data_IF_700011437757
#
_entry.id   IF_700011437757
#
_cell.length_a   1.000
_cell.length_b   1.000
_cell.length_c   1.000
_cell.angle_alpha   90.00
_cell.angle_beta   90.00
_cell.angle_gamma   90.00
#
_symmetry.space_group_name_H-M   'P 1'
#
loop_
_entity.id
_entity.type
_entity.pdbx_description
1 polymer ?
#
# COMPACT_ATOMS: atom_id res chain seq x y z
N UNK A 1 4.32 25.05 -17.54
CA UNK A 1 4.11 23.73 -18.17
C UNK A 1 4.93 22.38 -17.78
N UNK A 2 6.27 22.73 -18.04
CA UNK A 2 7.12 21.51 -18.26
C UNK A 2 7.53 20.68 -16.58
N UNK A 3 7.15 21.75 -15.66
CA UNK A 3 6.95 21.08 -14.16
C UNK A 3 5.76 20.24 -14.08
N UNK A 4 4.73 20.96 -14.20
CA UNK A 4 3.43 19.92 -13.94
C UNK A 4 3.35 18.42 -15.04
N UNK A 5 3.79 18.70 -16.06
CA UNK A 5 3.90 17.66 -17.19
C UNK A 5 4.89 16.44 -16.44
N UNK A 6 6.13 17.19 -15.83
CA UNK A 6 6.48 16.07 -15.08
C UNK A 6 6.32 15.56 -13.54
N UNK A 7 5.24 16.38 -12.78
CA UNK A 7 4.70 15.66 -11.56
C UNK A 7 3.96 14.75 -12.24
N UNK A 8 2.79 15.15 -13.21
CA UNK A 8 1.84 14.21 -13.77
C UNK A 8 2.50 12.73 -13.96
N UNK A 9 3.85 13.01 -14.78
CA UNK A 9 4.87 11.94 -15.39
C UNK A 9 4.81 10.79 -14.29
N UNK A 10 5.36 11.70 -13.10
CA UNK A 10 6.15 10.65 -11.86
C UNK A 10 4.75 10.59 -10.63
N UNK A 11 3.66 10.83 -10.99
CA UNK A 11 2.08 10.01 -10.31
C UNK A 11 2.01 8.49 -11.22
N UNK A 12 2.16 8.87 -12.71
CA UNK A 12 1.66 7.53 -13.14
C UNK A 12 2.53 6.37 -12.82
N UNK A 13 3.73 6.56 -12.84
CA UNK A 13 5.23 5.53 -12.42
C UNK A 13 4.37 4.90 -11.21
N UNK A 14 4.32 5.59 -10.33
CA UNK A 14 3.63 4.71 -8.65
C UNK A 14 2.03 3.76 -9.26
N UNK A 15 1.29 4.06 -9.74
CA UNK A 15 0.20 3.26 -10.64
C UNK A 15 0.46 2.27 -11.15
N UNK A 16 1.78 1.90 -11.77
CA UNK A 16 1.82 0.80 -12.00
C UNK A 16 3.14 -0.24 -11.39
N UNK A 17 3.25 0.60 -10.25
CA UNK A 17 3.41 -0.92 -8.79
C UNK A 17 2.61 -1.72 -8.21
N UNK A 18 1.19 -1.99 -8.67
CA UNK A 18 0.56 -2.94 -7.75
C UNK A 18 1.11 -3.93 -8.30
N UNK A 19 1.23 -5.09 -7.46
CA UNK A 19 1.53 -6.62 -7.36
C UNK A 19 1.56 -7.14 -9.12
N UNK A 20 2.63 -7.46 -9.52
CA UNK A 20 2.26 -8.22 -10.86
C UNK A 20 1.60 -9.65 -10.90
N UNK A 21 0.56 -9.74 -11.06
CA UNK A 21 -0.73 -10.82 -10.87
C UNK A 21 0.42 -11.82 -12.15
N UNK A 22 0.81 -12.70 -12.35
CA UNK A 22 1.26 -13.39 -13.28
C UNK A 22 0.03 -14.37 -13.87
N UNK A 23 0.45 -13.62 -15.58
CA UNK A 23 -0.58 -14.58 -16.69
C UNK A 23 -0.30 -16.29 -16.76
N UNK A 24 -1.24 -16.13 -17.17
CA UNK A 24 -0.67 -18.44 -17.64
C UNK A 24 0.34 -18.57 -18.21
N UNK A 25 0.72 -17.70 -18.95
CA UNK A 25 1.80 -17.72 -19.90
C UNK A 25 3.11 -17.45 -19.44
N UNK A 26 3.16 -16.66 -18.10
CA UNK A 26 4.58 -16.03 -17.71
C UNK A 26 4.33 -17.29 -16.56
N UNK A 27 3.65 -17.88 -15.91
CA UNK A 27 3.57 -18.97 -15.10
C UNK A 27 4.31 -20.28 -15.62
N UNK A 28 4.24 -20.47 -17.38
CA UNK A 28 4.46 -21.88 -18.11
C UNK A 28 5.71 -21.51 -18.23
N UNK A 29 6.43 -20.31 -18.44
CA UNK A 29 7.69 -19.74 -18.79
C UNK A 29 8.50 -19.69 -17.03
N UNK A 30 7.72 -19.87 -15.82
CA UNK A 30 8.46 -20.17 -14.35
C UNK A 30 8.63 -21.44 -14.58
N UNK A 31 7.71 -22.43 -15.31
CA UNK A 31 7.91 -24.00 -15.09
C UNK A 31 8.40 -24.13 -16.15
N UNK A 32 8.79 -23.69 -16.95
CA UNK A 32 10.16 -24.19 -18.25
C UNK A 32 11.85 -23.77 -17.40
N UNK A 33 11.54 -23.28 -16.50
CA UNK A 33 12.73 -23.29 -15.27
C UNK A 33 12.63 -24.26 -14.45
N UNK A 34 12.20 -25.43 -14.42
CA UNK A 34 12.03 -26.57 -13.71
C UNK A 34 11.53 -25.88 -12.28
N UNK A 35 10.80 -24.71 -12.09
CA UNK A 35 10.06 -24.18 -11.10
C UNK A 35 8.60 -24.99 -10.95
N UNK A 36 8.11 -26.01 -10.59
CA UNK A 36 7.25 -26.62 -10.59
C UNK A 36 6.32 -25.33 -9.95
N UNK A 37 5.18 -25.49 -10.92
CA UNK A 37 4.37 -24.41 -10.80
C UNK A 37 2.74 -25.15 -10.98
N UNK A 38 2.93 -26.48 -11.03
CA UNK A 38 1.84 -27.96 -11.24
C UNK A 38 1.09 -28.34 -9.63
N UNK A 39 -0.03 -28.03 -9.12
CA UNK A 39 -1.12 -28.04 -8.21
C UNK A 39 -0.98 -29.53 -8.10
N UNK A 40 0.22 -30.44 -8.05
CA UNK A 40 -0.18 -31.18 -7.11
C UNK A 40 -0.21 -31.52 -5.93
N UNK A 41 -0.90 -32.76 -5.23
CA UNK A 41 -1.45 -32.95 -3.84
C UNK A 41 -0.26 -31.97 -2.60
N UNK A 42 0.22 -31.15 -3.31
CA UNK A 42 1.13 -30.13 -2.07
C UNK A 42 0.18 -29.19 -1.53
N UNK A 43 -1.10 -29.00 -1.87
CA UNK A 43 -2.35 -28.24 -1.64
C UNK A 43 -2.96 -28.82 -0.58
N UNK A 44 -2.80 -30.00 -0.17
CA UNK A 44 -3.25 -30.31 1.17
C UNK A 44 -2.38 -30.66 2.02
N UNK A 45 -1.23 -30.47 1.76
CA UNK A 45 -0.11 -30.77 3.42
C UNK A 45 -0.39 -29.35 3.73
N UNK A 46 -0.14 -29.56 4.84
CA UNK A 46 0.31 -27.96 5.81
C UNK A 46 0.72 -27.05 6.02
N UNK A 47 2.22 -27.26 5.56
CA UNK A 47 2.90 -26.79 4.71
C UNK A 47 2.37 -25.69 3.60
N UNK A 48 2.12 -25.90 2.73
CA UNK A 48 1.48 -25.44 1.64
C UNK A 48 0.35 -24.29 1.95
N UNK A 49 -0.46 -24.97 2.59
CA UNK A 49 -1.96 -24.11 3.33
C UNK A 49 -0.75 -22.75 3.99
N UNK A 50 -0.15 -22.88 4.63
CA UNK A 50 0.53 -21.77 5.60
C UNK A 50 1.65 -21.45 4.92
N UNK A 51 2.05 -21.42 3.42
CA UNK A 51 2.71 -20.62 2.73
C UNK A 51 2.00 -20.17 1.96
N UNK A 52 1.05 -20.30 1.38
CA UNK A 52 0.12 -19.66 1.33
C UNK A 52 -0.64 -18.57 2.25
N UNK A 53 -1.24 -19.12 3.15
CA UNK A 53 -1.29 -17.62 4.26
C UNK A 53 0.13 -17.01 4.76
N UNK A 54 0.98 -16.80 4.89
CA UNK A 54 2.18 -16.56 4.83
C UNK A 54 2.54 -14.95 3.47
N UNK A 55 2.31 -15.82 2.29
CA UNK A 55 2.48 -14.95 1.06
C UNK A 55 1.30 -14.18 1.03
N UNK A 56 0.01 -14.49 1.45
CA UNK A 56 -1.27 -13.43 1.45
C UNK A 56 -1.25 -12.57 2.65
N UNK A 57 -0.71 -12.50 3.59
CA UNK A 57 -0.58 -11.83 4.65
C UNK A 57 0.70 -10.71 4.22
N UNK A 58 1.65 -11.46 3.53
CA UNK A 58 2.65 -10.06 3.30
C UNK A 58 2.37 -9.21 1.77
N UNK A 59 1.48 -10.00 1.02
CA UNK A 59 0.82 -9.29 0.06
C UNK A 59 0.22 -8.21 0.55
N UNK A 60 -0.86 -8.67 1.49
CA UNK A 60 -1.90 -7.85 2.75
C UNK A 60 -0.67 -6.62 2.75
N UNK A 61 -0.12 -6.67 3.71
CA UNK A 61 0.80 -6.04 4.04
C UNK A 61 1.66 -4.93 3.40
N UNK A 62 2.04 -5.53 2.30
CA UNK A 62 2.66 -4.50 1.40
C UNK A 62 1.59 -3.43 0.52
N UNK A 63 0.38 -4.17 0.47
CA UNK A 63 -0.46 -3.01 0.04
C UNK A 63 -1.09 -1.97 0.62
N UNK A 64 -1.44 -2.73 2.14
CA UNK A 64 -1.91 -1.31 3.05
C UNK A 64 -0.56 -0.64 3.56
N UNK A 65 0.64 -0.79 3.58
CA UNK A 65 1.53 0.23 3.92
C UNK A 65 2.00 1.02 2.64
N UNK A 66 1.41 0.35 1.15
CA UNK A 66 1.66 1.20 0.33
C UNK A 66 0.25 2.42 0.41
N UNK A 67 -0.29 1.85 -0.03
CA UNK A 67 -1.47 2.91 0.90
C UNK A 67 -1.51 3.77 2.22
N UNK A 68 -0.94 3.22 3.02
CA UNK A 68 -1.32 4.27 4.21
C UNK A 68 0.02 5.19 3.33
N UNK A 69 0.79 5.33 3.24
CA UNK A 69 2.20 5.92 2.93
C UNK A 69 0.94 6.97 1.64
N UNK A 70 0.76 6.40 0.82
CA UNK A 70 -0.46 7.48 -0.11
C UNK A 70 -1.65 8.31 0.57
N UNK A 71 -1.66 7.95 1.34
CA UNK A 71 -2.74 8.93 3.03
C UNK A 71 -2.05 10.02 2.95
N UNK A 72 -0.93 8.97 3.60
CA UNK A 72 -0.16 10.32 4.48
C UNK A 72 0.11 11.24 3.69
N UNK A 73 0.39 11.12 2.56
CA UNK A 73 1.28 12.28 1.57
C UNK A 73 0.38 13.16 0.77
N UNK A 74 -1.03 12.19 0.81
CA UNK A 74 -1.84 12.94 0.03
C UNK A 74 -2.82 14.04 1.33
N UNK A 75 -2.70 13.42 2.63
CA UNK A 75 -2.96 14.37 3.94
C UNK A 75 -2.05 15.21 3.41
N UNK A 76 -0.60 15.35 3.84
CA UNK A 76 0.30 16.84 3.67
C UNK A 76 -0.31 17.58 2.83
N UNK A 77 -0.43 17.29 1.46
CA UNK A 77 -0.29 17.91 0.49
C UNK A 77 -2.16 18.54 0.51
N UNK A 78 -2.68 18.04 0.98
CA UNK A 78 -4.45 18.97 1.13
C UNK A 78 -4.32 19.90 1.92
N UNK A 79 -3.69 19.29 3.10
CA UNK A 79 -3.71 20.04 4.44
C UNK A 79 -2.47 21.33 3.87
N UNK A 80 -1.40 21.41 3.36
CA UNK A 80 -0.34 22.38 3.06
C UNK A 80 -1.32 23.01 2.17
N UNK A 81 -1.85 22.71 1.03
CA UNK A 81 -2.69 23.33 0.16
C UNK A 81 -3.85 24.27 0.52
N UNK A 82 -4.98 23.56 1.36
CA UNK A 82 -5.87 24.28 1.99
C UNK A 82 -4.94 25.06 3.25
N UNK A 83 -4.81 25.64 3.90
CA UNK A 83 -3.76 26.26 4.53
C UNK A 83 -2.79 27.35 4.08
N UNK A 84 -2.65 27.21 2.84
CA UNK A 84 -2.32 28.38 2.31
C UNK A 84 -3.54 29.35 1.43
N UNK A 85 -3.64 28.44 0.75
CA UNK A 85 -5.34 28.93 0.33
C UNK A 85 -6.01 29.70 1.42
N UNK A 86 -6.36 29.14 2.76
CA UNK A 86 -6.84 29.96 3.44
C UNK A 86 -6.15 31.22 3.96
N UNK A 87 -5.30 30.85 4.10
CA UNK A 87 -3.80 32.49 4.17
C UNK A 87 -4.25 33.49 3.04
N UNK A 88 -4.06 32.87 2.06
CA UNK A 88 -3.96 34.31 0.77
C UNK A 88 -5.44 34.53 0.92
N UNK A 89 -6.49 34.58 0.92
CA UNK A 89 -8.06 34.70 1.33
C UNK A 89 -8.86 35.23 2.43
N UNK A 90 -7.40 35.32 3.71
CA UNK A 90 -7.89 35.92 5.12
C UNK A 90 -8.54 37.58 4.90
N UNK A 91 -8.39 38.10 3.78
CA UNK A 91 -8.24 39.09 3.61
C UNK A 91 -9.88 39.80 2.31
N UNK A 92 -10.04 38.50 1.49
CA UNK A 92 -10.91 38.71 0.81
C UNK A 92 -12.51 38.83 1.10
N UNK A 93 -13.25 40.15 0.10
CA UNK A 93 -14.71 40.03 0.74
C UNK A 93 -15.66 38.91 0.72
N UNK A 94 -15.43 38.42 -0.49
CA UNK A 94 -16.04 37.05 -1.02
C UNK A 94 -15.80 35.81 0.12
N UNK A 95 -15.00 35.99 0.85
CA UNK A 95 -14.87 34.46 1.78
C UNK A 95 -14.75 33.16 1.13
N UNK A 96 -15.07 33.08 -0.21
CA UNK A 96 -15.19 31.64 -0.96
C UNK A 96 -13.46 30.90 -0.58
N UNK A 97 -12.41 31.67 -0.39
CA UNK A 97 -10.70 31.01 0.08
C UNK A 97 -10.86 30.47 1.12
N UNK A 98 -11.61 31.06 1.78
CA UNK A 98 -11.10 30.82 3.32
C UNK A 98 -12.15 29.33 3.65
N UNK A 99 -13.63 29.20 2.99
CA UNK A 99 -14.35 27.87 3.17
C UNK A 99 -13.28 26.49 2.03
N UNK A 100 -13.00 27.21 1.11
CA UNK A 100 -11.72 25.76 0.11
C UNK A 100 -10.88 25.80 0.82
N UNK A 101 -10.61 26.64 2.23
CA UNK A 101 -8.89 26.49 2.43
C UNK A 101 -9.32 25.27 3.56
N UNK A 102 -10.38 25.27 4.68
CA UNK A 102 -11.22 24.92 5.40
C UNK A 102 -11.21 23.49 4.83
N UNK A 103 -11.80 23.43 3.97
CA UNK A 103 -12.57 21.93 3.46
C UNK A 103 -11.15 21.15 2.84
N UNK A 104 -10.26 21.50 2.16
CA UNK A 104 -9.30 21.16 2.05
C UNK A 104 -8.02 20.77 3.14
N UNK A 105 -8.43 21.70 4.17
CA UNK A 105 -7.29 21.18 5.75
C UNK A 105 -8.21 19.77 5.93
N UNK A 106 -9.18 19.93 6.00
CA UNK A 106 -10.55 19.03 6.80
C UNK A 106 -10.22 17.97 6.09
N UNK A 107 -10.37 17.66 4.63
CA UNK A 107 -9.82 16.36 4.12
C UNK A 107 -8.23 15.79 4.59
N UNK A 108 -7.40 16.87 4.15
CA UNK A 108 -6.04 16.14 4.71
C UNK A 108 -5.99 15.38 6.47
N UNK A 109 -7.22 16.04 7.35
CA UNK A 109 -7.02 15.24 8.89
C UNK A 109 -7.99 13.63 8.31
N UNK A 110 -8.58 14.26 7.33
CA UNK A 110 -9.61 12.46 7.46
C UNK A 110 -8.87 11.62 6.86
N UNK A 111 -7.60 12.29 5.67
CA UNK A 111 -6.67 11.40 4.73
C UNK A 111 -5.70 10.89 5.80
N UNK A 112 -4.82 11.83 6.41
CA UNK A 112 -4.36 11.27 8.00
C UNK A 112 -4.77 10.05 8.90
N UNK A 113 -6.20 10.14 9.28
CA UNK A 113 -6.84 9.24 9.66
C UNK A 113 -6.84 7.86 9.66
N UNK A 114 -7.39 7.85 8.30
CA UNK A 114 -6.87 6.79 7.52
C UNK A 114 -5.60 6.16 7.21
N UNK A 115 -4.65 6.80 6.95
CA UNK A 115 -3.37 6.38 7.08
C UNK A 115 -2.66 5.95 8.15
N UNK A 116 -3.10 6.12 9.00
CA UNK A 116 -2.69 5.55 11.08
C UNK A 116 -3.22 4.21 10.93
N UNK A 117 -4.53 4.29 10.54
CA UNK A 117 -5.41 2.83 10.47
C UNK A 117 -4.65 1.56 9.51
N UNK A 118 -4.52 1.99 8.51
CA UNK A 118 -3.39 1.23 7.37
C UNK A 118 -2.17 1.06 8.07
N UNK A 119 -1.51 1.59 8.65
CA UNK A 119 -0.44 1.61 9.44
C UNK A 119 -0.49 0.29 10.51
N UNK A 120 -1.53 0.68 10.94
CA UNK A 120 -1.62 0.22 12.15
C UNK A 120 -1.95 -1.34 12.05
N UNK A 121 -3.05 -1.70 10.71
CA UNK A 121 -3.59 -3.00 10.22
C UNK A 121 -2.20 -3.59 9.18
N UNK A 122 -1.29 -3.17 9.07
CA UNK A 122 -0.12 -3.45 7.85
C UNK A 122 0.71 -4.27 9.39
N UNK A 123 0.83 -3.72 10.06
CA UNK A 123 2.00 -4.14 11.00
C UNK A 123 1.09 -5.46 11.89
N UNK A 124 0.04 -5.53 12.31
CA UNK A 124 -0.92 -6.32 12.42
C UNK A 124 -0.50 -7.83 11.79
N UNK A 125 -0.74 -7.39 10.12
CA UNK A 125 -0.80 -8.75 9.40
C UNK A 125 1.11 -9.03 9.52
N UNK A 126 1.99 -8.25 9.36
CA UNK A 126 3.27 -8.33 9.26
C UNK A 126 3.82 -9.46 10.72
N UNK A 127 2.97 -8.92 11.85
CA UNK A 127 2.89 -9.25 13.12
C UNK A 127 2.96 -11.27 13.19
N UNK A 128 1.62 -11.01 12.50
CA UNK A 128 0.51 -12.71 12.76
C UNK A 128 1.55 -13.19 11.11
N UNK A 129 2.56 -12.78 10.33
CA UNK A 129 3.22 -13.63 9.51
C UNK A 129 4.85 -13.93 9.95
N UNK A 130 4.81 -12.98 11.10
CA UNK A 130 6.37 -13.54 11.66
C UNK A 130 6.46 -14.24 12.49
N UNK A 131 5.03 -14.61 13.20
CA UNK A 131 4.68 -15.94 14.17
C UNK A 131 4.46 -17.36 13.48
N UNK A 132 3.96 -17.02 12.50
CA UNK A 132 3.96 -18.62 11.61
C UNK A 132 5.22 -18.75 11.05
N UNK A 133 5.76 -18.24 10.44
CA UNK A 133 7.63 -18.22 10.38
C UNK A 133 8.14 -18.60 11.71
N UNK A 134 8.02 -18.24 12.73
CA UNK A 134 8.80 -18.54 13.64
C UNK A 134 8.10 -19.83 14.30
N UNK A 135 7.25 -20.25 13.95
CA UNK A 135 6.38 -21.65 14.39
C UNK A 135 7.06 -22.49 13.64
N UNK A 136 7.90 -22.60 12.57
CA UNK A 136 8.56 -23.05 11.59
C UNK A 136 10.15 -23.65 12.02
N UNK A 137 10.55 -21.96 12.49
CA UNK A 137 11.99 -22.32 12.68
C UNK A 137 12.40 -23.09 13.92
N UNK A 138 11.20 -23.73 14.67
CA UNK A 138 11.13 -23.74 16.20
C UNK A 138 10.58 -25.36 15.92
N UNK A 139 9.96 -25.94 14.45
CA UNK A 139 10.04 -27.09 14.48
C UNK A 139 10.79 -27.71 13.36
N UNK A 140 11.66 -27.42 12.89
CA UNK A 140 13.05 -27.60 12.37
C UNK A 140 14.49 -26.63 12.75
N UNK A 141 15.08 -27.35 14.01
CA UNK A 141 15.86 -26.69 14.70
C UNK A 141 17.41 -27.29 14.00
N UNK A 142 17.28 -27.89 13.00
CA UNK A 142 18.49 -28.33 12.65
C UNK A 142 19.34 -27.50 10.65
N UNK A 143 18.42 -26.36 10.53
CA UNK A 143 19.13 -25.60 9.90
C UNK A 143 19.72 -24.30 10.49
#
# INVERSE_FOLDING_TARGET
MKKTLLTLSMLLVFNNCISQSFKKYELRRLSSFEIETETNDIYQTKNYLDLKNILEKEQIQRTRKTEAIIFASLSILTTAFGAITYSNSRNAENGIGQSIGTLFMGIGVVKSGISIRLFVSSNKRKKQRDELIESYKIQNPQN
#
